data_IF_921019812447
#
_entry.id   IF_921019812447
#
_cell.length_a   1.000
_cell.length_b   1.000
_cell.length_c   1.000
_cell.angle_alpha   90.00
_cell.angle_beta   90.00
_cell.angle_gamma   90.00
#
_symmetry.space_group_name_H-M   'P 1'
#
loop_
_entity.id
_entity.type
_entity.pdbx_description
1 polymer ?
#
# COMPACT_ATOMS: atom_id res chain seq x y z
N UNK A 1 10.58 11.30 -19.53
CA UNK A 1 11.47 11.71 -18.51
C UNK A 1 10.70 12.41 -17.45
N UNK A 2 10.75 11.90 -15.73
CA UNK A 2 9.52 12.43 -15.21
C UNK A 2 10.91 13.55 -14.67
N UNK A 3 10.41 15.00 -14.40
CA UNK A 3 10.79 16.33 -13.90
C UNK A 3 10.54 16.31 -11.92
N UNK A 4 10.99 16.60 -11.45
CA UNK A 4 11.07 16.80 -10.10
C UNK A 4 9.30 17.17 -9.25
N UNK A 5 9.10 18.06 -9.80
CA UNK A 5 7.75 17.56 -9.68
C UNK A 5 6.67 16.14 -9.43
N UNK A 6 7.24 15.82 -10.93
CA UNK A 6 6.11 14.73 -11.20
C UNK A 6 6.66 13.37 -10.44
N UNK A 7 8.03 13.56 -9.95
CA UNK A 7 8.43 12.08 -9.34
C UNK A 7 7.93 12.48 -7.83
N UNK A 8 7.64 13.51 -7.16
CA UNK A 8 6.99 14.43 -6.43
C UNK A 8 5.93 13.94 -6.20
N UNK A 9 5.01 14.08 -6.80
CA UNK A 9 3.46 13.29 -7.02
C UNK A 9 3.50 12.11 -7.18
N UNK A 10 4.50 10.98 -7.92
CA UNK A 10 4.94 9.44 -7.82
C UNK A 10 5.21 9.18 -6.24
N UNK A 11 5.74 10.20 -5.63
CA UNK A 11 5.90 9.40 -4.54
C UNK A 11 4.95 9.59 -3.65
N UNK A 12 3.90 10.52 -3.95
CA UNK A 12 2.59 10.67 -3.30
C UNK A 12 1.36 9.54 -3.31
N UNK A 13 1.57 9.30 -4.69
CA UNK A 13 0.60 7.96 -5.07
C UNK A 13 1.10 6.97 -4.66
N UNK A 14 2.70 6.72 -4.33
CA UNK A 14 3.01 4.94 -3.71
C UNK A 14 2.30 5.19 -2.43
N UNK A 15 2.43 6.58 -1.43
CA UNK A 15 2.70 6.77 -0.08
C UNK A 15 0.79 6.54 -0.03
N UNK A 16 0.04 7.05 -0.83
CA UNK A 16 -1.48 6.64 -0.74
C UNK A 16 -1.96 4.86 -1.09
N UNK A 17 -1.20 4.60 -1.79
CA UNK A 17 -1.46 2.84 -1.88
C UNK A 17 -0.92 2.31 -1.08
N UNK A 18 0.03 2.70 -0.45
CA UNK A 18 0.35 1.94 0.56
C UNK A 18 -0.67 1.90 2.01
N UNK A 19 -0.45 3.21 2.02
CA UNK A 19 -1.77 3.69 3.28
C UNK A 19 -3.40 2.86 3.04
N UNK A 20 -3.95 2.78 1.74
CA UNK A 20 -4.51 2.34 1.48
C UNK A 20 -4.75 0.61 1.99
N UNK A 21 -3.73 0.06 1.47
CA UNK A 21 -3.47 -1.05 2.16
C UNK A 21 -3.36 -1.44 3.25
N UNK A 22 -2.21 -0.89 4.00
CA UNK A 22 -2.29 -0.49 5.30
C UNK A 22 -3.65 -0.41 6.25
N UNK A 23 -4.14 0.54 5.79
CA UNK A 23 -5.65 1.20 6.32
C UNK A 23 -6.38 -0.69 6.55
N UNK A 24 -6.59 -1.18 5.09
CA UNK A 24 -7.15 -2.77 4.52
C UNK A 24 -6.93 -3.50 5.80
N UNK A 25 -5.35 -3.54 5.95
CA UNK A 25 -5.01 -4.80 6.62
C UNK A 25 -5.10 -4.46 7.93
N UNK A 26 -5.35 -3.50 8.43
CA UNK A 26 -5.93 -3.27 9.84
C UNK A 26 -7.39 -3.56 9.91
N UNK A 27 -8.49 -3.16 9.15
CA UNK A 27 -9.43 -3.56 9.23
C UNK A 27 -9.75 -4.82 9.38
N UNK A 28 -8.78 -5.69 8.07
CA UNK A 28 -9.19 -7.20 7.97
C UNK A 28 -8.99 -7.67 9.09
N UNK A 29 -8.02 -7.24 9.87
CA UNK A 29 -7.43 -7.68 11.28
C UNK A 29 -8.47 -7.48 12.34
N UNK A 30 -9.33 -6.64 12.03
CA UNK A 30 -10.11 -6.40 13.53
C UNK A 30 -11.53 -6.31 13.23
N UNK A 31 -11.73 -6.62 11.78
CA UNK A 31 -13.28 -7.29 11.88
C UNK A 31 -12.78 -8.90 10.76
N UNK A 32 -12.22 -9.16 11.15
CA UNK A 32 -11.94 -10.67 10.76
C UNK A 32 -13.42 -11.72 11.24
N UNK A 33 -14.62 -12.34 10.01
CA UNK A 33 -15.36 -12.94 10.35
C UNK A 33 -15.31 -13.96 10.62
N UNK A 34 -16.32 -14.27 11.70
CA UNK A 34 -16.39 -15.59 11.83
C UNK A 34 -16.84 -17.02 11.02
N UNK A 35 -15.91 -17.65 10.65
CA UNK A 35 -15.93 -18.62 9.98
C UNK A 35 -17.19 -19.36 9.93
N UNK A 36 -18.22 -19.78 10.44
CA UNK A 36 -18.87 -21.07 11.48
C UNK A 36 -20.16 -21.10 9.99
N UNK A 37 -19.96 -20.29 9.24
CA UNK A 37 -21.34 -20.65 8.07
C UNK A 37 -20.57 -20.09 6.98
N UNK A 38 -19.69 -20.26 6.58
CA UNK A 38 -19.36 -20.10 5.11
C UNK A 38 -17.82 -20.62 4.36
N UNK A 39 -18.23 -21.29 3.43
CA UNK A 39 -17.48 -21.92 2.87
C UNK A 39 -16.20 -21.16 2.25
N UNK A 40 -14.61 -21.68 2.45
CA UNK A 40 -13.62 -21.07 3.04
C UNK A 40 -13.27 -20.48 1.69
N UNK A 41 -14.02 -20.81 0.07
CA UNK A 41 -14.20 -20.26 -1.22
C UNK A 41 -15.08 -19.29 -1.23
N UNK A 42 -16.19 -18.75 -0.43
CA UNK A 42 -16.72 -17.47 0.09
C UNK A 42 -16.10 -16.65 0.71
N UNK A 43 -15.29 -16.83 1.61
CA UNK A 43 -14.65 -16.55 2.51
C UNK A 43 -13.74 -15.36 1.55
N UNK A 44 -12.76 -16.34 0.94
CA UNK A 44 -11.70 -15.54 0.29
C UNK A 44 -12.22 -14.72 -1.20
N UNK A 45 -13.64 -15.19 -1.28
CA UNK A 45 -13.82 -14.53 -2.78
C UNK A 45 -14.48 -12.81 -1.83
N UNK A 46 -14.98 -12.77 -1.13
CA UNK A 46 -14.89 -11.43 -0.20
C UNK A 46 -13.82 -11.07 0.52
N UNK A 47 -13.25 -11.85 1.08
CA UNK A 47 -12.20 -10.69 1.45
C UNK A 47 -10.76 -11.15 1.25
N UNK A 48 -10.15 -10.29 0.39
CA UNK A 48 -9.27 -10.50 -0.28
C UNK A 48 -7.68 -10.73 1.08
N UNK A 49 -6.98 -11.34 1.03
CA UNK A 49 -6.15 -11.29 2.23
C UNK A 49 -5.15 -9.80 2.21
N UNK A 50 -4.67 -9.05 2.66
CA UNK A 50 -3.87 -7.68 3.02
C UNK A 50 -2.41 -7.80 2.28
N UNK A 51 -2.21 -7.20 1.24
CA UNK A 51 -0.48 -7.38 0.74
C UNK A 51 0.21 -6.73 1.35
N UNK A 52 1.31 -7.32 2.28
CA UNK A 52 1.73 -6.72 3.21
C UNK A 52 3.20 -6.16 2.36
N UNK A 53 3.69 -7.04 1.41
CA UNK A 53 4.69 -6.52 0.33
C UNK A 53 4.48 -5.30 -0.93
N UNK A 54 2.79 -5.04 -0.89
CA UNK A 54 2.74 -4.03 -1.68
C UNK A 54 3.04 -2.63 -0.63
N UNK A 55 2.30 -2.73 0.42
CA UNK A 55 2.42 -1.74 1.60
C UNK A 55 4.56 -1.63 1.12
N UNK A 56 5.01 -2.26 1.69
CA UNK A 56 6.79 -2.41 2.05
C UNK A 56 7.30 -1.97 0.97
N UNK A 57 6.77 -2.54 -0.41
CA UNK A 57 7.53 -2.01 -1.23
C UNK A 57 7.24 -0.67 -1.66
N UNK A 58 6.38 -0.34 -1.68
CA UNK A 58 5.64 1.18 -2.26
C UNK A 58 6.53 2.19 -1.16
N UNK A 59 6.82 1.66 0.22
CA UNK A 59 7.58 2.64 1.15
C UNK A 59 9.05 3.13 0.65
N UNK A 60 9.13 1.63 0.25
CA UNK A 60 11.08 1.35 -0.10
C UNK A 60 11.34 2.60 -1.04
N UNK A 61 10.06 2.42 -2.38
CA UNK A 61 10.56 3.27 -3.77
C UNK A 61 9.97 4.59 -3.01
N UNK A 62 9.08 5.15 -2.28
CA UNK A 62 9.49 6.52 -1.84
C UNK A 62 10.64 6.86 -0.95
N UNK A 63 11.66 5.99 -0.02
CA UNK A 63 12.33 6.28 0.69
C UNK A 63 13.70 6.57 -0.29
N UNK A 64 13.81 5.44 -1.77
CA UNK A 64 14.74 5.78 -2.92
C UNK A 64 14.55 7.24 -3.53
N UNK A 65 13.62 7.20 -3.82
CA UNK A 65 12.65 8.60 -4.86
C UNK A 65 13.19 9.67 -3.70
N UNK A 66 12.72 9.63 -2.71
CA UNK A 66 12.96 10.70 -1.97
C UNK A 66 14.45 11.23 -1.38
N UNK A 67 15.33 10.16 -1.44
CA UNK A 67 16.35 10.61 -1.52
C UNK A 67 17.01 11.20 -2.53
N UNK A 68 16.52 10.83 -3.68
CA UNK A 68 17.20 10.80 -5.14
C UNK A 68 16.87 12.57 -5.02
N UNK A 69 15.63 12.73 -4.98
CA UNK A 69 14.59 14.10 -5.10
C UNK A 69 15.23 15.09 -4.37
N UNK A 70 15.93 14.87 -3.20
CA UNK A 70 15.86 15.76 -2.04
C UNK A 70 17.43 16.00 -2.91
N UNK A 71 18.37 15.49 -3.63
CA UNK A 71 19.63 16.10 -3.84
C UNK A 71 19.68 16.48 -5.41
N UNK A 72 18.33 17.00 -6.15
CA UNK A 72 17.74 17.65 -6.92
C UNK A 72 17.67 19.42 -6.54
N UNK A 73 17.16 19.30 -5.31
CA UNK A 73 16.52 20.31 -4.75
C UNK A 73 18.00 21.20 -4.26
N UNK A 74 17.86 22.32 -4.65
CA UNK A 74 19.15 23.21 -4.20
C UNK A 74 18.75 24.25 -3.26
#
# INVERSE_FOLDING_TARGET
MMNTGEKIDYMIQCLQVAKAEYEYSVDYLANEPERDDESIWEYLERYRQPNKALIRDNLRNVARMGFLVANEVK
#
